data_IF_944192179509
#
_entry.id   IF_944192179509
#
_cell.length_a   1.000
_cell.length_b   1.000
_cell.length_c   1.000
_cell.angle_alpha   90.00
_cell.angle_beta   90.00
_cell.angle_gamma   90.00
#
_symmetry.space_group_name_H-M   'P 1'
#
loop_
_entity.id
_entity.type
_entity.pdbx_description
1 polymer ?
#
# COMPACT_ATOMS: atom_id res chain seq x y z
N UNK A 1 44.81 31.12 -15.37
CA UNK A 1 43.23 31.23 -14.87
C UNK A 1 43.00 30.33 -16.27
N UNK A 2 42.79 29.02 -16.00
CA UNK A 2 42.07 28.43 -17.29
C UNK A 2 40.40 28.50 -17.77
N UNK A 3 40.10 28.90 -18.90
CA UNK A 3 38.57 28.82 -18.54
C UNK A 3 38.35 27.64 -19.04
N UNK A 4 37.00 27.45 -18.16
CA UNK A 4 36.22 26.05 -18.29
C UNK A 4 36.23 26.07 -19.95
N UNK A 5 36.61 25.17 -20.41
CA UNK A 5 36.16 24.82 -21.75
C UNK A 5 34.30 23.99 -22.19
N UNK A 6 34.09 24.76 -22.90
CA UNK A 6 32.46 24.50 -22.95
C UNK A 6 32.05 22.92 -23.25
N UNK A 7 30.60 23.04 -22.38
CA UNK A 7 29.89 21.19 -22.59
C UNK A 7 29.88 21.09 -24.21
N UNK A 8 30.59 20.27 -24.43
CA UNK A 8 30.73 19.49 -25.81
C UNK A 8 29.22 18.94 -26.32
N UNK A 9 29.04 19.23 -27.47
CA UNK A 9 27.82 19.42 -27.95
C UNK A 9 27.41 17.48 -28.08
N UNK A 10 25.73 16.86 -27.83
CA UNK A 10 25.58 15.36 -28.28
C UNK A 10 26.68 14.91 -29.60
N UNK A 11 26.20 15.80 -30.34
CA UNK A 11 26.73 15.66 -31.73
C UNK A 11 28.60 15.05 -31.71
N UNK A 12 28.86 15.75 -30.71
CA UNK A 12 30.60 16.16 -30.69
C UNK A 12 31.24 15.04 -29.78
N UNK A 13 30.10 14.57 -29.12
CA UNK A 13 30.21 13.64 -28.22
C UNK A 13 30.38 12.36 -28.64
N UNK A 14 29.07 12.08 -29.62
CA UNK A 14 28.54 10.70 -30.47
C UNK A 14 30.09 10.48 -31.47
N UNK A 15 30.49 11.72 -31.87
CA UNK A 15 31.54 11.89 -33.10
C UNK A 15 32.65 10.98 -32.54
N UNK A 16 32.99 11.42 -30.93
CA UNK A 16 34.14 11.29 -30.17
C UNK A 16 34.37 9.75 -29.98
N UNK A 17 32.99 9.07 -29.68
CA UNK A 17 32.68 8.02 -28.88
C UNK A 17 32.47 7.00 -30.11
N UNK A 18 32.65 7.34 -31.12
CA UNK A 18 31.90 6.85 -32.90
C UNK A 18 30.82 5.83 -32.49
N UNK A 19 29.95 6.21 -31.82
CA UNK A 19 28.26 5.59 -31.67
C UNK A 19 27.40 7.08 -32.82
N UNK A 20 26.14 6.41 -33.44
CA UNK A 20 25.75 7.17 -34.37
C UNK A 20 24.59 7.94 -32.97
N UNK A 21 24.30 9.10 -33.19
CA UNK A 21 22.97 10.01 -32.29
C UNK A 21 22.21 9.04 -32.20
N UNK A 22 21.55 8.12 -33.13
CA UNK A 22 20.28 7.64 -32.94
C UNK A 22 20.51 6.23 -32.09
N UNK A 23 21.61 5.64 -32.06
CA UNK A 23 21.78 4.81 -30.85
C UNK A 23 22.20 5.42 -29.38
N UNK A 24 22.71 6.41 -29.75
CA UNK A 24 22.85 7.34 -28.35
C UNK A 24 21.11 7.65 -27.40
N UNK A 25 20.91 8.26 -28.16
CA UNK A 25 19.44 8.52 -27.76
C UNK A 25 18.16 7.47 -28.03
N UNK A 26 18.65 6.00 -28.38
CA UNK A 26 18.02 4.96 -27.98
C UNK A 26 18.14 4.39 -26.83
N UNK A 27 19.78 4.63 -27.05
CA UNK A 27 20.19 4.07 -25.28
C UNK A 27 19.82 4.69 -23.84
N UNK A 28 19.64 6.28 -24.59
CA UNK A 28 19.08 7.11 -23.46
C UNK A 28 17.49 6.91 -22.90
N UNK A 29 16.75 6.53 -23.94
CA UNK A 29 15.62 6.13 -24.07
C UNK A 29 15.22 4.96 -23.27
N UNK A 30 15.84 4.04 -23.43
CA UNK A 30 15.60 2.61 -22.58
C UNK A 30 16.15 3.32 -21.47
N UNK A 31 17.42 3.67 -20.58
CA UNK A 31 18.27 3.79 -19.16
C UNK A 31 17.04 5.03 -18.51
N UNK A 32 17.11 5.90 -19.08
CA UNK A 32 17.01 6.88 -18.47
C UNK A 32 15.59 6.75 -17.88
N UNK A 33 14.10 5.98 -18.35
CA UNK A 33 12.97 5.50 -17.85
C UNK A 33 13.21 5.02 -16.33
N UNK A 34 14.08 3.47 -16.40
CA UNK A 34 14.70 3.07 -15.00
C UNK A 34 15.36 3.39 -14.45
N UNK A 35 16.15 4.29 -14.37
CA UNK A 35 16.51 5.06 -12.99
C UNK A 35 15.63 5.90 -12.47
N UNK A 36 14.95 6.88 -13.00
CA UNK A 36 14.30 7.60 -12.47
C UNK A 36 12.98 6.99 -11.74
N UNK A 37 12.54 5.84 -12.67
CA UNK A 37 11.01 4.90 -12.06
C UNK A 37 11.78 3.91 -11.01
N UNK A 38 13.09 3.79 -10.38
CA UNK A 38 13.22 3.24 -9.23
C UNK A 38 13.68 4.25 -8.40
N UNK A 39 14.10 5.38 -8.51
CA UNK A 39 14.04 6.36 -6.87
C UNK A 39 12.51 7.02 -6.88
N UNK A 40 11.31 6.91 -7.72
CA UNK A 40 10.08 7.45 -7.81
C UNK A 40 9.63 5.69 -7.18
N UNK A 41 10.04 4.89 -7.21
CA UNK A 41 9.30 3.33 -6.82
C UNK A 41 10.25 3.56 -5.41
N UNK A 42 10.90 3.65 -4.62
CA UNK A 42 11.71 3.60 -3.84
C UNK A 42 11.20 4.36 -2.79
N UNK A 43 10.84 5.41 -3.09
CA UNK A 43 9.91 6.76 -2.14
C UNK A 43 8.29 6.33 -2.10
N UNK A 44 7.86 5.78 -3.13
CA UNK A 44 6.59 5.44 -3.20
C UNK A 44 6.64 4.46 -2.16
N UNK A 45 7.10 3.23 -2.06
CA UNK A 45 7.24 2.09 -1.54
C UNK A 45 7.71 2.53 0.41
N UNK A 46 8.45 3.55 0.42
CA UNK A 46 8.77 3.89 1.94
C UNK A 46 7.66 4.90 2.31
N UNK A 47 7.06 5.12 1.32
CA UNK A 47 5.61 6.56 2.38
C UNK A 47 4.38 5.10 2.58
N UNK A 48 4.39 4.13 1.41
CA UNK A 48 3.06 3.66 1.55
C UNK A 48 3.52 2.29 2.60
N UNK A 49 5.06 1.81 3.28
CA UNK A 49 5.31 1.14 4.46
C UNK A 49 5.08 2.04 5.66
N UNK A 50 5.66 3.27 5.81
CA UNK A 50 5.29 4.08 6.81
C UNK A 50 4.10 4.13 7.36
N UNK A 51 3.21 4.54 6.18
CA UNK A 51 1.61 4.43 6.82
C UNK A 51 1.00 2.73 6.61
N UNK A 52 1.45 2.25 6.77
CA UNK A 52 0.73 0.78 6.87
C UNK A 52 -0.13 0.61 5.94
N UNK A 53 0.35 1.05 4.52
CA UNK A 53 -0.87 0.88 3.29
C UNK A 53 -2.14 1.75 3.40
N UNK A 54 -1.92 2.46 4.31
CA UNK A 54 -3.57 3.26 4.56
C UNK A 54 -3.53 4.58 3.11
N UNK A 55 -2.23 5.04 2.87
CA UNK A 55 -1.96 5.70 1.59
C UNK A 55 -2.92 5.56 0.53
N UNK A 56 -3.67 5.98 0.34
CA UNK A 56 -3.82 5.76 -1.34
C UNK A 56 -2.71 6.64 -1.95
N UNK A 57 -2.83 6.67 -3.62
CA UNK A 57 -1.90 7.34 -4.45
C UNK A 57 -2.11 8.84 -4.70
N UNK A 58 -3.48 9.32 -4.51
CA UNK A 58 -3.30 11.04 -3.74
C UNK A 58 -2.89 11.11 -2.12
N UNK A 59 -2.91 10.89 -1.53
CA UNK A 59 -2.00 11.05 -0.31
C UNK A 59 -0.25 10.93 -0.55
N UNK A 60 -0.05 9.63 -1.32
CA UNK A 60 1.27 9.47 -1.56
C UNK A 60 1.78 10.54 -2.91
N UNK A 61 1.02 10.93 -3.88
CA UNK A 61 1.24 12.01 -4.68
C UNK A 61 1.67 13.71 -3.84
N UNK A 62 0.61 13.70 -2.87
CA UNK A 62 1.34 14.96 -2.22
C UNK A 62 2.58 14.65 -1.21
N UNK A 63 2.54 14.13 -0.46
CA UNK A 63 3.61 13.20 0.11
C UNK A 63 4.81 13.33 -0.47
N UNK A 64 5.26 12.84 -2.08
CA UNK A 64 5.82 12.58 -3.22
C UNK A 64 6.59 14.33 -3.14
N UNK A 65 5.85 15.21 -3.48
CA UNK A 65 5.58 16.71 -3.42
C UNK A 65 6.32 17.72 -2.69
N UNK A 66 6.20 17.08 -0.90
CA UNK A 66 6.66 17.68 -0.23
C UNK A 66 7.72 17.28 -0.03
N UNK A 67 8.21 15.65 -0.26
CA UNK A 67 9.91 15.59 -0.69
C UNK A 67 10.47 16.13 -2.09
N UNK A 68 9.96 17.26 -2.63
CA UNK A 68 10.75 18.12 -4.11
C UNK A 68 10.33 16.88 -5.05
N UNK A 69 9.58 15.46 -5.27
CA UNK A 69 9.43 15.13 -5.96
C UNK A 69 8.22 15.08 -7.33
N UNK A 70 8.17 15.99 -8.17
CA UNK A 70 7.40 16.30 -8.92
C UNK A 70 6.69 14.92 -9.71
N UNK A 71 5.96 14.53 -8.99
CA UNK A 71 5.40 13.28 -10.44
C UNK A 71 3.97 13.51 -10.23
N UNK A 72 3.61 13.01 -11.75
CA UNK A 72 2.17 13.22 -11.87
C UNK A 72 1.43 11.79 -11.38
N UNK A 73 0.23 12.72 -10.64
CA UNK A 73 -0.67 11.39 -9.54
C UNK A 73 -0.89 10.03 -10.93
N UNK A 74 -1.16 10.59 -12.10
CA UNK A 74 -1.42 8.75 -12.57
C UNK A 74 -0.32 7.81 -12.82
N UNK A 75 1.12 8.66 -13.00
CA UNK A 75 2.36 7.78 -12.84
C UNK A 75 2.84 6.98 -11.70
N UNK A 76 1.92 8.03 -10.52
CA UNK A 76 2.09 7.20 -9.41
C UNK A 76 1.30 6.21 -8.83
N UNK A 77 -0.32 6.20 -9.67
CA UNK A 77 -1.27 5.47 -9.30
C UNK A 77 -1.01 3.90 -10.27
N UNK A 78 0.17 4.37 -11.49
CA UNK A 78 0.77 3.24 -12.34
C UNK A 78 1.33 2.27 -11.37
N UNK A 79 2.46 3.11 -11.13
CA UNK A 79 3.44 2.37 -10.40
C UNK A 79 3.06 1.40 -9.01
N UNK A 80 2.15 2.31 -8.56
CA UNK A 80 1.58 1.39 -7.43
C UNK A 80 0.81 0.72 -7.89
N UNK A 81 0.36 0.29 -8.81
CA UNK A 81 -0.73 -0.65 -9.35
C UNK A 81 0.50 -2.02 -9.82
N UNK A 82 1.23 -1.63 -10.55
CA UNK A 82 2.55 -2.47 -10.82
C UNK A 82 3.26 -3.13 -9.68
N UNK A 83 3.28 -2.40 -8.75
CA UNK A 83 3.92 -3.03 -7.38
C UNK A 83 3.40 -3.72 -6.30
N UNK A 84 1.37 -3.70 -6.57
CA UNK A 84 0.71 -4.07 -6.11
C UNK A 84 0.71 -3.31 -4.42
N UNK A 85 0.59 -1.96 -4.46
CA UNK A 85 0.26 -1.43 -3.44
C UNK A 85 -0.33 -0.59 -3.02
N UNK A 86 -1.86 -0.70 -3.67
CA UNK A 86 -2.84 -0.06 -3.76
C UNK A 86 -3.35 0.02 -1.64
N UNK A 87 -3.88 0.77 -1.66
CA UNK A 87 -4.60 1.54 -0.14
C UNK A 87 -5.09 0.42 0.18
N UNK A 88 -4.80 -0.24 1.02
CA UNK A 88 -5.72 -1.24 2.45
C UNK A 88 -6.64 -0.44 3.18
N UNK A 89 -7.71 -0.50 3.12
CA UNK A 89 -8.76 0.37 4.42
C UNK A 89 -8.71 -1.31 5.34
N UNK A 90 -8.46 -0.73 6.28
CA UNK A 90 -9.08 -1.67 7.62
C UNK A 90 -10.17 -1.73 7.97
N UNK A 91 -10.71 -2.89 8.13
CA UNK A 91 -12.26 -3.38 8.59
C UNK A 91 -12.51 -2.70 9.60
N UNK A 92 -13.84 -1.63 9.68
CA UNK A 92 -13.85 -1.16 11.13
C UNK A 92 -14.67 -2.63 11.93
N UNK A 93 -14.15 -2.11 13.18
CA UNK A 93 -14.10 -2.81 14.43
C UNK A 93 -15.87 -2.53 14.58
N UNK A 94 -16.62 -3.40 14.46
CA UNK A 94 -17.91 -3.52 15.17
C UNK A 94 -17.71 -4.26 16.46
N UNK A 95 -18.11 -3.42 17.35
CA UNK A 95 -18.28 -3.41 18.98
C UNK A 95 -19.87 -4.19 18.83
N UNK A 96 -19.97 -5.17 18.83
CA UNK A 96 -21.10 -6.17 19.03
C UNK A 96 -22.01 -6.21 20.22
N UNK A 97 -21.15 -5.74 21.51
CA UNK A 97 -21.20 -6.01 22.67
C UNK A 97 -21.43 -4.61 23.61
N UNK A 98 -22.37 -4.04 23.65
CA UNK A 98 -22.55 -2.81 24.94
C UNK A 98 -21.96 -3.35 26.62
N UNK A 99 -21.30 -2.84 26.45
CA UNK A 99 -20.20 -3.37 27.65
C UNK A 99 -20.03 -2.64 28.53
N UNK A 100 -20.49 -0.75 28.46
CA UNK A 100 -21.34 -0.17 29.62
C UNK A 100 -23.23 0.20 29.78
N UNK A 101 -23.42 -1.22 30.11
CA UNK A 101 -24.63 -1.66 30.30
C UNK A 101 -25.21 -1.82 31.87
N UNK A 102 -26.36 -1.14 32.82
CA UNK A 102 -26.73 -1.07 34.09
C UNK A 102 -26.60 -2.28 34.69
N UNK A 103 -27.12 -3.46 33.79
CA UNK A 103 -27.40 -4.86 33.89
C UNK A 103 -25.82 -5.52 34.67
N UNK A 104 -26.45 -6.20 35.87
CA UNK A 104 -25.86 -7.04 36.44
C UNK A 104 -24.88 -7.80 35.79
N UNK A 105 -23.42 -7.89 35.92
CA UNK A 105 -22.02 -8.80 35.52
C UNK A 105 -21.92 -9.30 35.71
N UNK A 106 -22.44 -10.74 35.94
CA UNK A 106 -21.88 -12.20 36.17
C UNK A 106 -20.81 -12.55 35.91
N UNK A 107 -20.16 -13.62 36.69
CA UNK A 107 -18.81 -14.03 36.77
C UNK A 107 -18.75 -14.87 35.34
N UNK A 108 -17.72 -14.51 34.56
CA UNK A 108 -17.93 -15.38 33.30
C UNK A 108 -17.07 -16.87 34.14
N UNK A 109 -18.17 -18.44 34.40
CA UNK A 109 -17.65 -19.16 34.74
C UNK A 109 -17.43 -20.45 34.21
N UNK A 110 -17.71 -20.51 32.79
CA UNK A 110 -16.83 -21.09 32.19
C UNK A 110 -15.72 -21.13 31.51
N UNK A 111 -14.66 -19.75 31.66
CA UNK A 111 -13.41 -19.72 31.21
C UNK A 111 -12.50 -20.33 32.72
N UNK A 112 -13.04 -20.61 34.12
CA UNK A 112 -13.22 -20.95 35.14
C UNK A 112 -13.22 -22.57 35.22
N UNK A 113 -13.60 -23.17 34.30
CA UNK A 113 -14.12 -25.01 34.82
C UNK A 113 -12.89 -25.77 34.29
N UNK A 114 -13.16 -26.67 34.83
CA UNK A 114 -11.79 -27.96 34.29
C UNK A 114 -12.86 -28.72 33.42
N UNK A 115 -12.82 -28.78 32.05
CA UNK A 115 -13.85 -29.95 31.58
C UNK A 115 -13.22 -31.54 31.42
N UNK A 116 -13.79 -32.03 32.05
CA UNK A 116 -13.50 -33.72 32.20
C UNK A 116 -14.08 -35.09 31.53
N UNK A 117 -15.38 -34.67 30.39
CA UNK A 117 -15.82 -35.57 29.34
C UNK A 117 -17.14 -34.57 28.76
N UNK A 118 -17.87 -35.46 28.09
CA UNK A 118 -18.52 -34.60 27.08
C UNK A 118 -19.45 -33.78 27.97
N UNK A 119 -20.68 -33.06 27.00
CA UNK A 119 -22.00 -32.60 27.42
C UNK A 119 -21.69 -31.67 28.68
N UNK A 120 -20.55 -31.04 29.35
CA UNK A 120 -20.64 -30.66 30.44
C UNK A 120 -20.56 -29.22 30.51
N UNK A 121 -20.31 -28.37 29.30
CA UNK A 121 -20.75 -26.92 29.12
C UNK A 121 -20.94 -26.67 28.01
N UNK A 122 -22.40 -26.43 27.49
CA UNK A 122 -23.11 -25.93 26.46
C UNK A 122 -23.25 -24.19 26.05
N UNK A 123 -22.03 -23.70 24.58
CA UNK A 123 -22.24 -22.42 24.51
C UNK A 123 -22.85 -21.98 23.19
N UNK A 124 -23.62 -21.16 23.81
CA UNK A 124 -24.46 -20.57 22.28
C UNK A 124 -24.70 -19.06 22.50
N UNK A 125 -24.55 -18.80 20.84
CA UNK A 125 -24.57 -17.40 20.77
C UNK A 125 -25.76 -17.07 19.59
N UNK A 126 -26.42 -16.21 19.86
CA UNK A 126 -27.32 -15.58 19.14
C UNK A 126 -27.39 -14.88 18.15
N UNK A 127 -27.50 -14.83 17.08
CA UNK A 127 -27.59 -14.24 15.73
C UNK A 127 -28.74 -13.61 15.21
N UNK A 128 -28.70 -11.73 15.60
CA UNK A 128 -29.88 -11.10 14.87
C UNK A 128 -29.39 -11.01 13.64
N UNK A 129 -30.95 -11.90 13.10
CA UNK A 129 -30.56 -11.71 11.47
C UNK A 129 -31.91 -10.55 11.13
N UNK A 130 -31.63 -9.53 10.32
CA UNK A 130 -32.30 -8.77 9.41
C UNK A 130 -33.30 -9.17 8.79
N UNK A 131 -34.58 -9.03 7.93
CA UNK A 131 -35.22 -9.80 6.98
C UNK A 131 -35.02 -9.46 5.95
N UNK A 132 -33.85 -8.46 5.22
CA UNK A 132 -33.19 -8.22 4.30
C UNK A 132 -32.58 -9.00 3.50
N UNK A 133 -31.57 -10.12 4.83
CA UNK A 133 -30.02 -10.53 4.83
C UNK A 133 -30.43 -12.11 4.45
N UNK A 134 -30.74 -12.74 3.29
CA UNK A 134 -30.26 -13.74 2.91
C UNK A 134 -29.21 -14.30 3.23
N UNK A 135 -29.00 -14.58 4.42
CA UNK A 135 -26.95 -15.43 4.49
C UNK A 135 -27.47 -17.11 3.53
N UNK A 136 -26.17 -17.74 2.91
CA UNK A 136 -25.82 -18.45 2.33
C UNK A 136 -26.19 -19.27 3.34
N UNK A 137 -25.95 -21.03 3.29
CA UNK A 137 -25.89 -21.67 4.16
C UNK A 137 -24.26 -22.08 4.05
N UNK A 138 -23.51 -22.06 5.53
CA UNK A 138 -22.63 -22.47 5.89
C UNK A 138 -22.52 -23.35 6.61
N UNK A 139 -22.11 -24.70 6.47
CA UNK A 139 -21.99 -25.81 7.18
C UNK A 139 -20.89 -26.41 6.93
N UNK A 140 -19.79 -26.19 7.83
CA UNK A 140 -18.43 -27.20 7.48
C UNK A 140 -18.09 -27.83 8.88
#
# INVERSE_FOLDING_TARGET
>A
MMPTQGALSIERMCQLARVSRASFYRSLVEHHPEEEDMAVRSSIQQIALAHRRRYGYRRISAELRTRGLLVNRKRVLRLMQADNLLAVQPRAFVVTTESDHHLDVYLNLASRMTLTGMNQLWVADITYSTPSQRSPPVWG
#
